data_IF_513136766537
#
_entry.id   IF_513136766537
#
_cell.length_a   1.000
_cell.length_b   1.000
_cell.length_c   1.000
_cell.angle_alpha   90.00
_cell.angle_beta   90.00
_cell.angle_gamma   90.00
#
_symmetry.space_group_name_H-M   'P 1'
#
loop_
_entity.id
_entity.type
_entity.pdbx_description
1 polymer ?
#
# COMPACT_ATOMS: atom_id res chain seq x y z
N UNK A 1 -5.75 -12.48 8.60
CA UNK A 1 -6.44 -12.49 7.75
C UNK A 1 -6.33 -10.56 6.73
N UNK A 2 -5.72 -10.76 5.78
CA UNK A 2 -5.44 -8.80 5.47
C UNK A 2 -6.62 -8.40 4.88
N UNK A 3 -6.77 -7.36 4.78
CA UNK A 3 -7.86 -6.03 4.29
C UNK A 3 -6.96 -5.32 3.19
N UNK A 4 -7.39 -5.19 2.24
CA UNK A 4 -6.42 -3.97 1.27
C UNK A 4 -7.40 -3.30 0.59
N UNK A 5 -7.79 -1.87 1.06
CA UNK A 5 -8.08 -0.99 0.03
C UNK A 5 -7.16 -0.19 -0.72
N UNK A 6 -7.06 -0.25 -1.74
CA UNK A 6 -6.46 1.07 -2.91
C UNK A 6 -7.30 1.66 -2.40
N UNK A 7 -6.60 3.08 -1.85
CA UNK A 7 -7.48 4.69 -1.91
C UNK A 7 -7.18 4.62 -3.38
N UNK A 8 -8.27 4.91 -4.10
CA UNK A 8 -8.52 5.38 -5.52
C UNK A 8 -7.73 4.84 -6.81
N UNK A 9 -8.42 3.86 -7.35
CA UNK A 9 -8.72 4.27 -8.80
C UNK A 9 -9.84 3.10 -9.54
N UNK A 10 -10.78 3.91 -9.90
CA UNK A 10 -11.59 2.87 -11.16
C UNK A 10 -13.06 3.17 -10.78
N UNK A 11 -13.79 4.32 -11.00
CA UNK A 11 -14.59 4.27 -12.64
C UNK A 11 -15.27 5.67 -11.91
N UNK A 12 -15.98 6.27 -12.91
CA UNK A 12 -16.06 7.83 -13.14
C UNK A 12 -15.12 9.55 -13.21
N UNK A 13 -14.92 9.51 -13.93
CA UNK A 13 -14.29 11.40 -14.32
C UNK A 13 -13.24 11.65 -13.85
N UNK A 14 -12.21 12.23 -15.10
CA UNK A 14 -11.61 12.78 -15.10
C UNK A 14 -11.20 13.98 -14.48
N UNK A 15 -9.93 14.04 -13.26
CA UNK A 15 -9.34 15.35 -13.28
C UNK A 15 -8.19 14.70 -12.38
N UNK A 16 -7.61 15.61 -13.12
CA UNK A 16 -5.95 15.65 -12.76
C UNK A 16 -5.27 15.04 -11.41
N UNK A 17 -4.00 14.45 -12.02
CA UNK A 17 -2.80 14.33 -11.33
C UNK A 17 -2.91 13.03 -9.85
N UNK A 18 -3.68 12.08 -10.09
CA UNK A 18 -4.03 11.42 -9.07
C UNK A 18 -3.17 10.47 -8.59
N UNK A 19 -2.83 10.67 -7.41
CA UNK A 19 -1.64 10.20 -6.28
C UNK A 19 -2.19 8.50 -6.04
N UNK A 20 -1.16 7.36 -6.74
CA UNK A 20 -2.04 5.76 -6.26
C UNK A 20 -1.16 6.21 -4.51
N UNK A 21 -1.97 6.20 -3.58
CA UNK A 21 -1.74 5.60 -2.17
C UNK A 21 -2.50 4.23 -1.94
N UNK A 22 -2.14 2.97 -1.75
CA UNK A 22 -2.40 1.99 -0.99
C UNK A 22 -2.22 1.62 0.42
N UNK A 23 -3.56 1.78 1.00
CA UNK A 23 -3.67 0.88 2.12
C UNK A 23 -4.06 -0.34 2.38
N UNK A 24 -3.33 -1.13 3.47
CA UNK A 24 -3.44 -2.02 3.99
C UNK A 24 -3.32 -2.47 4.90
N UNK A 25 -4.37 -3.43 5.67
CA UNK A 25 -4.78 -3.41 7.04
C UNK A 25 -5.14 -5.30 7.22
N UNK A 26 -3.79 -5.86 8.18
CA UNK A 26 -4.57 -7.02 8.15
C UNK A 26 -4.81 -7.24 9.58
N UNK A 27 -6.56 -7.80 9.44
CA UNK A 27 -7.08 -8.03 10.53
C UNK A 27 -6.45 -9.37 11.66
N UNK A 28 -5.87 -10.33 10.82
CA UNK A 28 -5.25 -11.32 11.69
C UNK A 28 -4.31 -11.35 11.39
N UNK A 29 -2.73 -10.98 12.35
CA UNK A 29 -1.77 -10.80 12.33
C UNK A 29 -1.01 -12.71 12.49
N UNK A 30 0.19 -13.29 12.04
CA UNK A 30 0.09 -14.36 13.14
C UNK A 30 0.66 -14.27 14.52
N UNK A 31 0.02 -14.62 15.09
CA UNK A 31 0.05 -14.62 16.88
C UNK A 31 0.74 -15.65 17.32
N UNK A 32 1.09 -16.77 16.63
CA UNK A 32 1.91 -17.88 17.09
C UNK A 32 3.45 -17.27 17.09
N UNK A 33 3.68 -16.02 17.15
CA UNK A 33 5.47 -16.10 16.97
C UNK A 33 5.24 -15.00 17.88
N UNK A 34 6.70 -14.65 19.09
CA UNK A 34 6.92 -13.41 19.72
C UNK A 34 7.69 -12.77 18.77
N UNK A 35 7.51 -10.98 19.20
CA UNK A 35 8.70 -10.13 18.32
C UNK A 35 9.73 -10.43 18.57
N UNK A 36 10.42 -10.93 19.22
CA UNK A 36 11.97 -11.30 19.33
C UNK A 36 11.85 -12.73 18.20
N UNK A 37 11.38 -13.60 18.44
CA UNK A 37 10.83 -14.76 17.15
C UNK A 37 11.09 -14.16 15.70
N UNK A 38 10.83 -13.13 15.73
CA UNK A 38 10.27 -12.65 14.15
C UNK A 38 11.56 -12.31 13.98
N UNK A 39 12.20 -13.04 12.54
CA UNK A 39 13.27 -13.09 11.63
C UNK A 39 12.58 -12.59 10.60
N UNK A 40 11.17 -12.37 9.86
CA UNK A 40 11.07 -11.81 8.66
C UNK A 40 9.57 -11.60 8.12
N UNK A 41 9.41 -10.69 7.83
CA UNK A 41 7.55 -10.28 7.70
C UNK A 41 7.70 -9.87 6.11
N UNK A 42 7.09 -10.70 4.97
CA UNK A 42 7.09 -9.96 4.02
C UNK A 42 5.52 -10.24 3.55
N UNK A 43 5.33 -9.17 2.92
CA UNK A 43 3.79 -8.44 2.18
C UNK A 43 3.71 -8.76 0.77
N UNK A 44 2.45 -9.39 -0.11
CA UNK A 44 3.22 -9.87 -1.33
C UNK A 44 1.42 -9.30 -1.49
N UNK A 45 1.82 -8.44 -2.31
CA UNK A 45 0.71 -7.61 -3.11
C UNK A 45 0.55 -7.95 -4.73
N UNK A 46 -0.64 -8.50 -5.74
CA UNK A 46 -0.60 -8.71 -6.77
C UNK A 46 -0.64 -7.40 -7.84
N UNK A 47 0.30 -7.32 -8.29
CA UNK A 47 0.40 -5.95 -9.31
C UNK A 47 -0.28 -6.54 -10.68
N UNK A 48 -1.59 -5.62 -10.92
CA UNK A 48 -2.10 -6.20 -12.09
C UNK A 48 -1.55 -5.66 -13.69
N UNK A 49 -1.80 -4.17 -13.45
CA UNK A 49 -1.11 -3.53 -14.62
C UNK A 49 -0.63 -2.05 -14.58
N UNK A 50 -0.13 -1.48 -15.23
CA UNK A 50 0.49 -0.25 -15.32
C UNK A 50 -1.03 0.79 -16.14
N UNK A 51 -2.04 1.53 -15.12
CA UNK A 51 -2.92 2.15 -15.67
C UNK A 51 -2.58 3.51 -16.16
N UNK A 52 -3.35 3.57 -17.27
CA UNK A 52 -3.12 5.99 -17.74
C UNK A 52 -4.51 5.88 -18.59
N UNK A 53 -4.95 6.90 -18.57
CA UNK A 53 -6.28 7.29 -19.54
C UNK A 53 -5.86 6.64 -20.95
N UNK A 54 -7.26 6.59 -21.13
CA UNK A 54 -7.11 5.68 -22.43
C UNK A 54 -6.92 7.01 -23.57
N UNK A 55 -7.30 7.85 -23.71
CA UNK A 55 -6.71 9.28 -24.46
C UNK A 55 -4.83 9.70 -23.75
N UNK A 56 -4.20 8.92 -23.27
CA UNK A 56 -3.09 10.40 -22.95
C UNK A 56 -2.19 8.94 -23.82
N UNK A 57 -1.25 9.70 -24.55
CA UNK A 57 -0.03 9.32 -25.11
C UNK A 57 1.18 8.78 -24.05
N UNK A 58 1.95 8.50 -24.77
CA UNK A 58 2.77 7.90 -23.98
C UNK A 58 4.00 8.73 -23.53
N UNK A 59 3.75 9.87 -23.66
CA UNK A 59 4.89 11.65 -23.75
C UNK A 59 3.96 12.04 -22.57
N UNK A 60 2.31 11.94 -22.57
CA UNK A 60 1.43 12.49 -21.17
C UNK A 60 1.53 11.52 -20.36
N UNK A 61 1.91 9.88 -20.36
CA UNK A 61 2.05 9.14 -19.23
C UNK A 61 3.30 8.28 -19.61
N UNK A 62 4.12 8.34 -19.55
CA UNK A 62 5.57 7.55 -19.90
C UNK A 62 5.43 6.86 -18.60
N UNK A 63 6.29 5.75 -19.55
CA UNK A 63 7.29 4.47 -18.82
C UNK A 63 8.21 4.56 -18.10
N UNK A 64 7.24 5.34 -17.09
CA UNK A 64 9.07 5.55 -15.47
C UNK A 64 9.06 4.43 -15.10
N UNK A 65 9.76 4.21 -14.04
CA UNK A 65 10.33 3.37 -13.19
C UNK A 65 9.60 4.13 -11.57
N UNK A 66 9.15 3.24 -10.59
CA UNK A 66 8.59 4.11 -9.46
C UNK A 66 9.13 3.20 -8.57
N UNK A 67 9.88 3.54 -7.16
CA UNK A 67 10.36 3.29 -6.05
C UNK A 67 9.23 3.06 -5.43
N UNK A 68 8.60 1.71 -5.27
CA UNK A 68 7.20 1.72 -4.09
C UNK A 68 7.87 1.28 -2.61
N UNK A 69 7.35 2.57 -1.56
CA UNK A 69 7.80 2.37 -0.56
C UNK A 69 6.77 2.20 0.33
N UNK A 70 7.18 1.45 1.83
CA UNK A 70 6.10 0.80 2.39
C UNK A 70 5.95 1.71 3.86
N UNK A 71 5.12 2.40 4.23
CA UNK A 71 4.83 3.16 5.55
C UNK A 71 4.09 2.57 6.60
N UNK A 72 3.96 2.16 8.02
CA UNK A 72 3.50 1.89 8.53
C UNK A 72 2.17 3.41 8.70
N UNK A 73 1.16 2.97 9.18
CA UNK A 73 -0.06 4.44 9.23
C UNK A 73 -0.57 4.19 10.73
N UNK A 74 -0.60 5.38 11.28
CA UNK A 74 -0.48 6.19 12.37
C UNK A 74 -1.88 5.66 13.53
N UNK A 75 -2.76 6.26 12.01
CA UNK A 75 -4.18 6.68 12.75
C UNK A 75 -5.14 5.42 12.14
N UNK A 76 -6.13 5.13 13.24
CA UNK A 76 -7.07 5.06 12.59
C UNK A 76 -8.15 5.35 11.53
N UNK A 77 -8.30 4.55 9.97
CA UNK A 77 -9.06 4.38 9.13
C UNK A 77 -10.05 3.90 9.03
N UNK A 78 -11.32 4.00 8.29
CA UNK A 78 -12.11 3.13 8.01
C UNK A 78 -12.45 2.50 6.57
N UNK A 79 -11.99 1.49 5.87
CA UNK A 79 -12.21 0.94 4.68
C UNK A 79 -12.93 1.86 3.54
N UNK A 80 -14.42 1.61 4.37
CA UNK A 80 -16.03 2.30 3.60
C UNK A 80 -16.12 4.11 3.39
N UNK A 81 -15.07 4.80 4.45
CA UNK A 81 -15.22 5.78 4.56
C UNK A 81 -13.61 6.81 4.23
N UNK A 82 -12.77 6.15 3.81
CA UNK A 82 -11.60 6.38 3.77
C UNK A 82 -11.33 7.41 2.33
N UNK A 83 -10.93 8.58 2.30
CA UNK A 83 -10.68 9.37 0.79
C UNK A 83 -9.84 9.87 1.11
N UNK A 84 -9.03 10.53 -0.19
CA UNK A 84 -7.27 11.65 0.04
C UNK A 84 -7.57 12.13 0.73
N UNK A 85 -8.60 12.92 1.46
CA UNK A 85 -8.48 14.18 2.57
C UNK A 85 -9.31 13.26 3.82
N UNK A 86 -9.78 12.20 3.87
CA UNK A 86 -10.20 12.03 4.85
C UNK A 86 -10.20 10.65 5.15
N UNK A 87 -10.33 10.21 7.00
CA UNK A 87 -9.87 8.98 7.04
C UNK A 87 -11.07 7.65 7.76
N UNK A 88 -12.12 8.93 8.01
CA UNK A 88 -13.36 8.34 8.58
C UNK A 88 -14.18 9.38 8.35
N UNK A 89 -15.45 9.55 7.78
CA UNK A 89 -16.58 10.39 7.66
C UNK A 89 -16.44 11.79 8.89
N UNK A 90 -16.43 12.92 8.83
CA UNK A 90 -15.85 14.04 10.00
C UNK A 90 -14.75 14.17 10.23
N UNK A 91 -13.60 12.95 9.42
CA UNK A 91 -12.25 13.03 10.36
C UNK A 91 -11.21 13.33 9.40
N UNK A 92 -10.68 14.17 8.55
CA UNK A 92 -9.63 14.56 7.90
C UNK A 92 -8.71 13.52 8.31
N UNK A 93 -7.76 13.28 7.23
CA UNK A 93 -5.74 13.57 7.28
C UNK A 93 -5.37 14.60 8.09
N UNK A 94 -4.53 14.37 8.25
CA UNK A 94 -3.75 15.92 8.21
C UNK A 94 -3.02 16.98 6.82
N UNK A 95 -2.84 15.45 6.10
CA UNK A 95 -2.37 16.26 4.73
C UNK A 95 -3.20 15.06 4.00
N UNK A 96 -3.54 15.78 2.81
CA UNK A 96 -4.32 15.07 1.16
C UNK A 96 -3.26 13.72 1.19
N UNK A 97 -3.73 12.58 0.72
CA UNK A 97 -3.13 11.42 0.62
C UNK A 97 -2.33 10.90 1.59
N UNK A 98 -2.90 11.29 3.14
CA UNK A 98 -1.65 10.20 4.21
C UNK A 98 -0.58 11.30 4.67
N UNK A 99 -0.40 11.97 5.21
CA UNK A 99 1.06 12.71 5.09
C UNK A 99 2.24 11.93 5.99
N UNK A 100 3.31 11.71 5.25
CA UNK A 100 4.68 10.75 5.85
C UNK A 100 4.95 11.54 6.92
N UNK A 101 4.75 11.68 7.41
CA UNK A 101 5.14 13.57 8.95
C UNK A 101 5.20 12.68 10.33
N UNK A 102 5.28 11.33 10.42
CA UNK A 102 4.96 11.00 11.84
C UNK A 102 3.70 11.20 12.73
N UNK A 103 2.62 12.05 12.23
CA UNK A 103 1.06 12.11 13.06
C UNK A 103 0.09 10.69 11.70
N UNK A 104 0.41 11.08 10.78
CA UNK A 104 -0.53 9.80 9.56
C UNK A 104 -0.06 8.41 9.64
N UNK A 105 0.91 8.63 8.94
CA UNK A 105 1.79 7.69 9.12
C UNK A 105 3.21 8.24 9.09
N UNK A 106 4.35 6.92 9.56
CA UNK A 106 5.52 6.84 9.25
C UNK A 106 6.14 7.67 8.43
N UNK A 107 7.29 8.66 8.61
CA UNK A 107 8.19 9.46 7.63
C UNK A 107 9.01 9.00 7.02
N UNK A 108 9.88 7.58 7.69
CA UNK A 108 10.37 6.53 7.14
C UNK A 108 9.98 5.30 6.69
N UNK A 109 10.09 4.78 5.48
CA UNK A 109 10.21 3.53 5.19
C UNK A 109 10.66 3.00 5.94
N UNK A 110 9.81 1.04 6.25
CA UNK A 110 9.84 0.04 6.62
C UNK A 110 11.12 -1.02 6.49
N UNK A 111 11.40 -0.56 4.76
CA UNK A 111 12.23 -1.24 4.17
C UNK A 111 12.83 -0.68 3.10
N UNK A 112 13.72 -0.95 2.21
CA UNK A 112 14.28 -0.75 1.35
C UNK A 112 13.01 -0.80 -0.02
N UNK A 113 12.72 0.34 -0.77
CA UNK A 113 11.67 0.35 -1.84
C UNK A 113 11.63 -0.51 -3.14
N UNK A 114 10.76 -1.23 -3.34
CA UNK A 114 10.71 -2.50 -4.52
C UNK A 114 10.42 -1.43 -5.52
N UNK A 115 11.37 -1.71 -6.71
CA UNK A 115 10.98 -0.72 -8.29
C UNK A 115 10.26 -1.55 -8.58
N UNK A 116 9.11 -0.60 -9.30
CA UNK A 116 8.20 -1.13 -10.62
C UNK A 116 8.67 -0.50 -11.60
N UNK A 117 8.30 -1.28 -12.91
CA UNK A 117 8.59 -0.65 -14.26
C UNK A 117 7.23 -1.23 -14.72
N UNK A 118 6.93 0.03 -15.46
CA UNK A 118 5.48 0.02 -16.17
C UNK A 118 5.50 -1.21 -17.27
N UNK A 119 6.10 -1.79 -17.84
CA UNK A 119 6.08 -2.84 -18.40
C UNK A 119 6.71 -4.59 -17.93
N UNK A 120 6.24 -4.64 -16.68
CA UNK A 120 6.45 -5.37 -16.07
C UNK A 120 5.41 -6.06 -16.03
N UNK A 121 5.30 -7.51 -16.56
CA UNK A 121 4.33 -8.75 -16.86
C UNK A 121 3.27 -8.92 -14.97
N UNK A 122 2.27 -8.64 -14.85
CA UNK A 122 1.02 -8.91 -13.77
C UNK A 122 1.86 -9.88 -12.77
N UNK A 123 1.77 -10.20 -12.00
CA UNK A 123 2.35 -10.51 -10.18
C UNK A 123 2.69 -10.34 -9.30
N UNK A 124 2.99 -11.29 -8.49
CA UNK A 124 3.13 -10.58 -6.46
C UNK A 124 4.59 -9.74 -6.79
N UNK A 125 4.22 -8.60 -6.01
CA UNK A 125 5.55 -7.99 -5.84
C UNK A 125 5.56 -8.19 -4.11
N UNK A 126 6.65 -8.13 -3.22
CA UNK A 126 6.88 -8.25 -2.60
C UNK A 126 7.66 -7.06 -1.99
N UNK A 127 7.17 -6.82 -0.14
CA UNK A 127 7.57 -5.71 0.24
C UNK A 127 7.94 -6.43 1.31
N UNK A 128 9.00 -5.50 2.44
CA UNK A 128 9.38 -6.11 3.39
C UNK A 128 8.29 -4.92 4.31
N UNK A 129 7.70 -5.97 5.34
CA UNK A 129 7.48 -5.10 6.45
C UNK A 129 7.69 -5.99 7.95
N UNK A 130 8.78 -6.48 8.01
CA UNK A 130 9.20 -6.91 9.11
C UNK A 130 9.53 -5.91 10.45
N UNK A 131 9.54 -4.82 10.68
CA UNK A 131 9.58 -3.52 11.77
C UNK A 131 8.38 -3.31 11.88
N UNK A 132 7.32 -3.22 10.97
CA UNK A 132 5.67 -2.88 11.44
C UNK A 132 5.08 -4.50 12.38
N UNK A 133 5.39 -5.81 11.79
CA UNK A 133 5.25 -6.71 12.63
C UNK A 133 5.41 -7.18 13.76
N UNK A 134 6.51 -6.83 13.56
CA UNK A 134 7.39 -6.95 15.20
C UNK A 134 6.54 -5.94 16.15
N UNK A 135 6.43 -4.90 15.53
CA UNK A 135 6.06 -3.42 16.54
C UNK A 135 4.56 -4.02 16.74
N UNK A 136 3.70 -4.51 16.22
CA UNK A 136 2.18 -5.30 16.48
C UNK A 136 2.56 -6.54 16.89
N UNK A 137 3.58 -7.10 17.35
CA UNK A 137 3.44 -7.95 18.25
C UNK A 137 4.03 -8.09 19.26
N UNK A 138 4.76 -6.86 19.61
CA UNK A 138 4.86 -6.26 20.68
C UNK A 138 3.59 -5.30 21.43
N UNK A 139 2.73 -5.31 20.67
CA UNK A 139 1.53 -4.65 21.16
C UNK A 139 0.60 -3.50 20.46
N UNK A 140 1.95 -3.06 19.73
CA UNK A 140 1.20 -1.70 19.00
C UNK A 140 -0.12 -1.90 18.20
N UNK A 141 -0.65 -0.95 18.25
CA UNK A 141 -1.88 -0.84 17.33
C UNK A 141 -1.49 -1.05 15.78
N UNK A 142 -2.55 -1.98 15.26
CA UNK A 142 -2.20 -2.35 13.85
C UNK A 142 -3.35 -1.21 13.32
N UNK A 143 -3.08 -0.04 12.40
CA UNK A 143 -3.74 0.48 11.46
C UNK A 143 -4.00 0.18 10.39
N UNK A 144 -2.69 -0.87 10.17
CA UNK A 144 -1.99 -1.09 8.84
C UNK A 144 -1.35 -0.25 7.87
N UNK A 145 -1.00 -0.15 7.09
CA UNK A 145 0.07 0.03 6.03
C UNK A 145 0.07 0.80 4.81
N UNK A 146 0.58 1.54 4.40
CA UNK A 146 0.70 2.61 3.18
C UNK A 146 1.58 1.84 2.04
N UNK A 147 1.51 1.80 0.62
CA UNK A 147 2.17 1.73 -0.01
C UNK A 147 1.90 2.92 -1.40
N UNK A 148 3.32 2.84 -1.19
CA UNK A 148 3.53 4.80 -2.11
C UNK A 148 4.43 4.70 -2.63
N UNK A 149 4.56 5.47 -4.19
CA UNK A 149 5.71 5.53 -4.91
C UNK A 149 6.18 6.59 -4.64
N UNK A 150 7.68 6.92 -4.09
CA UNK A 150 8.41 7.75 -3.69
C UNK A 150 8.50 9.49 -4.83
N UNK A 151 8.33 8.92 -5.84
CA UNK A 151 8.27 9.53 -7.21
C UNK A 151 6.80 9.70 -7.37
N UNK A 152 5.95 9.99 -6.62
CA UNK A 152 4.55 10.04 -7.13
C UNK A 152 4.00 11.53 -7.82
N UNK A 153 4.79 12.11 -7.58
CA UNK A 153 4.88 13.38 -8.31
C UNK A 153 4.78 13.48 -9.41
N UNK A 154 5.62 12.97 -10.27
CA UNK A 154 6.59 12.32 -11.27
C UNK A 154 5.20 11.66 -12.29
N UNK A 155 5.22 12.55 -13.64
CA UNK A 155 4.45 12.53 -14.73
C UNK A 155 4.80 10.85 -15.38
N UNK A 156 3.70 9.85 -15.16
CA UNK A 156 3.92 8.91 -15.40
C UNK A 156 2.49 7.49 -15.45
N UNK A 157 2.70 5.99 -15.61
CA UNK A 157 1.52 5.71 -15.51
C UNK A 157 1.17 5.16 -13.87
N UNK A 158 0.06 5.12 -13.48
CA UNK A 158 -0.15 4.82 -11.89
C UNK A 158 0.06 3.28 -12.14
N UNK A 159 0.15 2.59 -10.34
CA UNK A 159 0.11 0.74 -10.47
C UNK A 159 -1.04 0.70 -9.71
N UNK A 160 -1.49 -0.40 -10.27
CA UNK A 160 -2.59 -1.37 -9.63
C UNK A 160 -2.39 -2.48 -9.11
N UNK A 161 -3.03 -2.98 -7.85
CA UNK A 161 -3.25 -4.21 -7.39
C UNK A 161 -4.53 -4.82 -7.24
N UNK A 162 -4.68 -5.99 -7.23
CA UNK A 162 -5.71 -6.63 -7.13
C UNK A 162 -6.26 -6.61 -4.93
N UNK A 163 -7.12 -6.26 -5.00
CA UNK A 163 -7.71 -6.26 -3.43
C UNK A 163 -7.58 -7.91 -3.12
N UNK A 164 -8.34 -7.71 -1.83
CA UNK A 164 -8.99 -8.93 -1.20
C UNK A 164 -10.47 -9.54 -1.84
N UNK A 165 -11.03 -8.29 -2.22
CA UNK A 165 -12.97 -8.15 -2.86
C UNK A 165 -12.54 -9.08 -4.40
N UNK A 166 -11.25 -9.20 -4.96
CA UNK A 166 -11.09 -9.32 -6.03
C UNK A 166 -11.75 -11.15 -6.47
N UNK A 167 -12.55 -11.25 -7.54
CA UNK A 167 -13.14 -12.55 -7.63
C UNK A 167 -12.02 -14.04 -7.34
N UNK A 168 -11.03 -13.67 -7.74
CA UNK A 168 -9.94 -14.66 -7.98
C UNK A 168 -8.71 -14.42 -6.44
N UNK A 169 -9.05 -15.85 -5.84
CA UNK A 169 -8.72 -15.62 -4.00
C UNK A 169 -7.25 -15.55 -4.16
N UNK A 170 -6.15 -16.49 -5.91
CA UNK A 170 -4.68 -16.71 -5.78
C UNK A 170 -4.24 -15.27 -6.49
N UNK A 171 -4.95 -14.39 -6.17
CA UNK A 171 -4.15 -12.77 -6.59
C UNK A 171 -4.58 -11.92 -4.82
N UNK A 172 -5.23 -12.24 -4.59
CA UNK A 172 -4.91 -11.72 -2.79
C UNK A 172 -4.12 -11.09 -2.16
N UNK A 173 -3.88 -10.01 -1.53
CA UNK A 173 -2.96 -10.09 -0.33
C UNK A 173 -2.37 -10.80 0.38
N UNK A 174 -1.10 -11.11 0.45
CA UNK A 174 -0.81 -12.33 2.00
C UNK A 174 0.44 -11.57 2.37
N UNK A 175 0.25 -11.75 3.97
CA UNK A 175 1.00 -11.68 4.73
C UNK A 175 1.64 -12.63 4.85
N UNK A 176 3.58 -13.11 4.95
CA UNK A 176 3.91 -14.28 5.28
C UNK A 176 5.02 -13.54 6.74
N UNK A 177 4.96 -14.42 7.75
CA UNK A 177 6.13 -14.38 9.03
C UNK A 177 6.73 -15.32 9.03
N UNK A 178 7.75 -15.37 8.96
CA UNK A 178 9.23 -16.12 9.19
C UNK A 178 9.39 -15.88 10.60
N UNK A 179 9.62 -17.43 11.49
CA UNK A 179 9.80 -17.15 13.22
C UNK A 179 10.76 -17.89 13.18
N UNK A 180 12.13 -17.84 14.20
CA UNK A 180 12.79 -18.61 14.76
C UNK A 180 12.33 -19.57 15.34
N UNK A 181 12.29 -20.92 15.47
CA UNK A 181 12.07 -22.03 16.52
C UNK A 181 12.89 -22.35 17.45
#
# INVERSE_FOLDING_TARGET
MGQLLCCYGGDQGAEDGLHPAVLVQFEELPTECSADDIRMAKMYLYFSYAHKASWHSVEESPNISRPLAVQRVLKKWEETEATSTQRMSGKSWRQEYLGLDNIDAEATPQGIPTYYHSHRPSGYMEFDVTPAVKNWAEGERNYGLLVWAMNEYEVGRDIRFYSREYSDTDKHPVLKVLCDY
#
